data_IF_542697313548
#
_entry.id   IF_542697313548
#
_cell.length_a   1.000
_cell.length_b   1.000
_cell.length_c   1.000
_cell.angle_alpha   90.00
_cell.angle_beta   90.00
_cell.angle_gamma   90.00
#
_symmetry.space_group_name_H-M   'P 1'
#
loop_
_entity.id
_entity.type
_entity.pdbx_description
1 polymer ?
#
# COMPACT_ATOMS: atom_id res chain seq x y z
N UNK A 1 -16.92 -1.90 14.94
CA UNK A 1 -17.42 -2.61 13.46
C UNK A 1 -16.49 -2.85 12.43
N UNK A 2 -16.40 -3.66 11.88
CA UNK A 2 -15.84 -4.20 10.73
C UNK A 2 -16.10 -3.19 9.87
N UNK A 3 -17.78 -2.57 9.82
CA UNK A 3 -18.06 -1.71 9.13
C UNK A 3 -17.17 0.16 8.70
N UNK A 4 -16.86 0.35 10.00
CA UNK A 4 -16.41 1.29 10.40
C UNK A 4 -14.58 1.29 10.21
N UNK A 5 -13.98 0.86 9.63
CA UNK A 5 -12.87 0.47 9.32
C UNK A 5 -12.01 1.89 8.87
N UNK A 6 -10.58 2.53 9.24
CA UNK A 6 -10.02 3.35 8.88
C UNK A 6 -9.01 3.17 9.00
N UNK A 7 -7.38 3.29 8.23
CA UNK A 7 -6.46 3.40 8.67
C UNK A 7 -6.35 4.41 9.77
N UNK A 8 -4.98 4.22 9.97
CA UNK A 8 -4.36 5.23 11.09
C UNK A 8 -3.30 6.29 10.00
N UNK A 9 -3.03 7.25 10.65
CA UNK A 9 -2.16 8.22 9.74
C UNK A 9 -0.78 7.32 10.07
N UNK A 10 0.03 7.31 8.75
CA UNK A 10 1.18 7.09 8.85
C UNK A 10 1.12 5.49 8.52
N UNK A 11 0.05 4.85 8.46
CA UNK A 11 0.32 3.60 8.29
C UNK A 11 0.12 3.07 7.02
N UNK A 12 1.48 1.74 6.79
CA UNK A 12 1.48 1.48 5.34
C UNK A 12 0.59 0.42 4.98
N UNK A 13 0.66 0.21 3.90
CA UNK A 13 -0.37 -0.87 3.31
C UNK A 13 -0.42 -2.37 3.86
N UNK A 14 0.81 -2.42 3.96
CA UNK A 14 1.11 -4.13 4.96
C UNK A 14 0.48 -3.45 6.63
N UNK A 15 0.38 -2.88 7.20
CA UNK A 15 -0.01 -2.83 8.32
C UNK A 15 -1.50 -2.37 8.52
N UNK A 16 -2.08 -1.36 7.20
CA UNK A 16 -3.71 -1.40 7.16
C UNK A 16 -4.00 -2.44 6.78
N UNK A 17 -3.26 -3.52 6.26
CA UNK A 17 -4.05 -4.89 5.25
C UNK A 17 -3.84 -5.86 6.90
N UNK A 18 -2.24 -6.11 7.35
CA UNK A 18 -2.69 -6.64 8.58
C UNK A 18 -3.80 -6.57 10.06
N UNK A 19 -3.95 -5.31 9.94
CA UNK A 19 -5.02 -5.08 11.10
C UNK A 19 -6.22 -4.86 11.00
N UNK A 20 -6.37 -4.78 9.39
CA UNK A 20 -7.79 -5.30 9.02
C UNK A 20 -8.11 -6.87 9.01
N UNK A 21 -7.46 -7.58 8.55
CA UNK A 21 -7.34 -9.28 8.57
C UNK A 21 -7.47 -9.44 10.40
N UNK A 22 -6.56 -8.68 11.24
CA UNK A 22 -7.09 -9.18 12.81
C UNK A 22 -8.44 -8.78 13.00
N UNK A 23 -8.95 -7.68 12.47
CA UNK A 23 -10.52 -7.44 12.67
C UNK A 23 -11.03 -8.09 12.50
N UNK A 24 -11.03 -8.83 11.29
CA UNK A 24 -11.91 -9.90 10.53
C UNK A 24 -11.70 -11.07 11.62
N UNK A 25 -10.52 -11.66 12.05
CA UNK A 25 -10.50 -12.88 13.04
C UNK A 25 -11.07 -12.55 14.27
N UNK A 26 -11.20 -11.10 14.93
CA UNK A 26 -11.70 -11.46 16.41
C UNK A 26 -13.54 -11.30 15.76
N UNK A 27 -13.96 -11.07 14.80
CA UNK A 27 -15.61 -11.14 14.38
C UNK A 27 -15.64 -12.32 13.45
N UNK A 28 -15.34 -13.50 13.95
CA UNK A 28 -15.59 -14.59 12.87
C UNK A 28 -16.55 -14.72 12.36
N UNK A 29 -17.78 -14.41 13.16
CA UNK A 29 -19.59 -14.23 12.73
C UNK A 29 -19.82 -12.67 11.91
N UNK A 30 -18.45 -12.39 11.61
CA UNK A 30 -19.18 -11.20 10.67
C UNK A 30 -20.38 -11.09 9.63
N UNK A 31 -20.71 -12.08 9.25
CA UNK A 31 -21.58 -12.48 7.96
C UNK A 31 -21.22 -11.47 6.52
N UNK A 32 -20.42 -10.95 6.31
CA UNK A 32 -20.12 -10.42 5.58
C UNK A 32 -19.72 -10.77 4.54
N UNK A 33 -20.21 -10.56 3.04
CA UNK A 33 -19.92 -11.16 2.15
C UNK A 33 -18.80 -10.50 1.72
N UNK A 34 -17.82 -11.43 0.87
CA UNK A 34 -16.14 -11.28 0.82
C UNK A 34 -16.01 -9.91 -0.28
N UNK A 35 -16.86 -9.46 -1.05
CA UNK A 35 -16.67 -8.18 -1.81
C UNK A 35 -17.39 -6.73 -0.82
N UNK A 36 -17.83 -7.17 -0.12
CA UNK A 36 -18.01 -5.85 1.11
C UNK A 36 -16.93 -5.99 2.42
N UNK A 37 -16.24 -6.98 2.43
CA UNK A 37 -14.58 -6.91 3.23
C UNK A 37 -13.92 -5.78 2.99
N UNK A 38 -13.26 -6.58 0.73
CA UNK A 38 -12.45 -5.73 0.28
C UNK A 38 -12.89 -4.13 -0.29
N UNK A 39 -14.57 -4.24 -0.21
CA UNK A 39 -14.83 -2.50 -0.37
C UNK A 39 -14.58 -1.75 0.99
N UNK A 40 -14.55 -2.21 1.99
CA UNK A 40 -14.24 -1.84 3.53
C UNK A 40 -13.47 -1.32 3.74
N UNK A 41 -12.18 -2.77 3.16
CA UNK A 41 -10.83 -2.41 3.41
C UNK A 41 -10.46 -0.80 2.49
N UNK A 42 -10.73 -0.80 1.40
CA UNK A 42 -10.54 0.21 0.22
C UNK A 42 -10.94 1.53 1.11
N UNK A 43 -12.66 1.53 1.11
CA UNK A 43 -12.90 3.12 1.95
C UNK A 43 -11.96 3.09 3.26
N UNK A 44 -11.85 2.70 3.93
CA UNK A 44 -10.91 3.31 4.82
C UNK A 44 -10.17 3.56 4.71
N UNK A 45 -9.34 3.48 3.42
CA UNK A 45 -8.00 4.06 3.18
C UNK A 45 -7.53 5.02 2.55
N UNK A 46 -6.57 6.16 3.21
CA UNK A 46 -6.35 7.45 2.47
C UNK A 46 -6.64 7.29 1.00
N UNK A 47 -6.90 8.57 0.35
CA UNK A 47 -7.09 8.77 -0.92
C UNK A 47 -6.00 8.16 -2.06
N UNK A 48 -4.09 8.73 -1.25
CA UNK A 48 -3.31 8.32 -2.25
C UNK A 48 -3.06 6.74 -2.21
N UNK A 49 -3.55 5.79 -0.94
CA UNK A 49 -3.15 4.83 -1.01
C UNK A 49 -4.12 3.88 -1.95
N UNK A 50 -5.19 4.33 -2.12
CA UNK A 50 -6.68 3.89 -3.12
C UNK A 50 -5.92 4.27 -4.46
N UNK A 51 -5.40 5.39 -4.79
CA UNK A 51 -5.18 5.40 -6.06
C UNK A 51 -3.82 4.50 -6.63
N UNK A 52 -3.02 4.50 -5.65
CA UNK A 52 -1.54 3.59 -6.03
C UNK A 52 -2.31 1.75 -6.35
N UNK A 53 -3.43 1.35 -5.71
CA UNK A 53 -3.95 0.29 -5.58
C UNK A 53 -4.96 0.17 -7.01
N UNK A 54 -5.35 1.27 -7.50
CA UNK A 54 -5.70 1.22 -8.78
C UNK A 54 -5.07 1.36 -10.16
N UNK A 55 -3.99 1.95 -9.54
CA UNK A 55 -3.14 2.14 -10.71
C UNK A 55 -2.56 0.64 -10.35
N UNK A 56 -2.09 -0.15 -9.27
CA UNK A 56 -1.95 -1.27 -9.76
C UNK A 56 -2.65 -2.48 -10.07
N UNK A 57 -4.11 -2.41 -10.25
CA UNK A 57 -4.81 -2.73 -10.56
C UNK A 57 -5.25 -2.96 -11.77
N UNK A 58 -4.55 -2.25 -12.69
CA UNK A 58 -4.80 -1.41 -13.85
C UNK A 58 -5.87 -0.71 -13.70
N UNK A 59 -6.72 0.27 -13.11
CA UNK A 59 -8.16 0.48 -13.29
C UNK A 59 -8.72 0.61 -11.87
N UNK A 60 -10.01 0.60 -11.70
CA UNK A 60 -10.79 0.41 -10.55
C UNK A 60 -10.52 -0.69 -9.89
N UNK A 61 -10.12 -1.09 -8.43
CA UNK A 61 -9.99 -2.28 -7.72
C UNK A 61 -11.53 -2.46 -7.87
N UNK A 62 -12.72 -1.82 -7.86
CA UNK A 62 -14.01 -2.69 -7.72
C UNK A 62 -14.03 -3.08 -8.78
N UNK A 63 -13.55 -3.25 -10.00
CA UNK A 63 -13.67 -3.60 -11.31
C UNK A 63 -13.41 -5.37 -11.19
N UNK A 64 -12.31 -5.45 -10.20
CA UNK A 64 -11.81 -6.76 -10.02
C UNK A 64 -12.76 -7.96 -9.93
N UNK A 65 -12.52 -9.13 -9.59
CA UNK A 65 -13.31 -10.15 -9.02
C UNK A 65 -12.53 -10.44 -7.84
N UNK A 66 -13.34 -10.66 -6.66
CA UNK A 66 -13.07 -10.89 -5.11
C UNK A 66 -11.45 -11.36 -5.27
N UNK A 67 -11.34 -12.57 -5.35
CA UNK A 67 -9.76 -13.23 -5.65
C UNK A 67 -8.87 -12.67 -6.11
N UNK A 68 -9.10 -12.10 -7.39
CA UNK A 68 -8.19 -10.87 -7.74
C UNK A 68 -7.87 -9.66 -7.26
N UNK A 69 -8.77 -9.38 -6.72
CA UNK A 69 -8.46 -8.05 -5.60
C UNK A 69 -7.75 -8.44 -4.12
N UNK A 70 -8.33 -9.59 -3.86
CA UNK A 70 -7.52 -9.99 -2.78
C UNK A 70 -5.74 -10.14 -2.76
N UNK A 71 -6.00 -10.87 -4.04
CA UNK A 71 -4.71 -11.34 -3.83
C UNK A 71 -3.60 -10.26 -4.14
N UNK A 72 -4.29 -9.08 -4.79
CA UNK A 72 -3.31 -7.87 -5.28
C UNK A 72 -3.25 -7.02 -4.00
N UNK A 73 -3.76 -6.94 -3.53
CA UNK A 73 -3.84 -6.54 -2.20
C UNK A 73 -2.65 -7.42 -1.04
N UNK A 74 -2.96 -8.55 -1.03
CA UNK A 74 -1.77 -9.24 -0.39
C UNK A 74 -0.52 -9.24 -0.99
N UNK A 75 -0.16 -9.07 -2.10
CA UNK A 75 1.09 -8.83 -2.84
C UNK A 75 1.41 -7.93 -2.93
N UNK A 76 0.36 -6.43 -2.75
CA UNK A 76 0.97 -4.88 -2.59
C UNK A 76 1.74 -5.13 -0.67
N UNK A 77 1.02 -5.39 -0.17
CA UNK A 77 1.43 -5.63 1.61
C UNK A 77 2.40 -6.57 1.99
N UNK A 78 2.25 -7.70 1.22
CA UNK A 78 3.82 -8.38 0.96
C UNK A 78 5.13 -7.66 0.48
N UNK A 79 5.13 -7.01 -0.37
CA UNK A 79 6.12 -5.82 -1.42
C UNK A 79 6.41 -5.11 -0.65
N UNK A 80 5.52 -4.34 0.20
CA UNK A 80 5.38 -3.29 1.21
C UNK A 80 6.42 -3.60 2.66
N UNK A 81 6.09 -4.75 2.89
CA UNK A 81 6.67 -5.32 3.95
C UNK A 81 8.02 -5.61 3.79
N UNK A 82 8.40 -6.66 2.21
CA UNK A 82 9.98 -6.49 1.91
C UNK A 82 10.66 -5.31 2.04
N UNK A 83 10.01 -4.22 1.25
CA UNK A 83 10.43 -3.19 0.52
C UNK A 83 9.95 -1.94 1.04
N UNK A 84 10.13 -1.34 2.57
CA UNK A 84 9.59 -0.56 3.34
C UNK A 84 9.50 1.04 2.40
N UNK A 85 8.61 0.93 1.22
CA UNK A 85 8.62 2.49 0.64
C UNK A 85 9.03 3.80 1.55
N UNK A 86 10.29 4.34 1.42
CA UNK A 86 10.57 5.60 1.97
C UNK A 86 9.08 6.53 1.27
N UNK A 87 8.70 6.24 0.22
CA UNK A 87 7.52 7.30 0.19
C UNK A 87 6.05 7.29 0.80
N UNK A 88 6.08 6.86 1.62
CA UNK A 88 4.82 6.55 2.29
C UNK A 88 5.00 7.18 3.65
N UNK A 89 5.86 7.72 4.55
CA UNK A 89 5.56 8.72 5.23
C UNK A 89 6.19 10.38 5.32
N UNK A 90 4.98 10.90 5.09
CA UNK A 90 4.91 12.04 4.70
C UNK A 90 5.75 12.38 6.36
N UNK A 91 5.96 12.03 7.04
CA UNK A 91 6.80 12.42 8.14
C UNK A 91 8.38 12.78 8.48
N UNK A 92 8.56 11.30 7.32
CA UNK A 92 10.30 10.79 7.40
C UNK A 92 10.72 11.89 5.78
N UNK A 93 10.31 12.17 5.10
CA UNK A 93 10.61 13.54 4.07
C UNK A 93 11.03 14.84 4.20
N UNK A 94 11.33 14.69 5.50
CA UNK A 94 12.10 16.15 6.06
C UNK A 94 13.27 16.21 5.98
N UNK A 95 14.06 14.86 5.72
CA UNK A 95 15.22 14.81 5.78
C UNK A 95 16.20 13.79 4.58
N UNK A 96 15.30 13.40 3.31
CA UNK A 96 16.03 12.83 2.12
C UNK A 96 16.44 14.14 1.15
N UNK A 97 17.11 14.53 0.72
CA UNK A 97 17.77 15.34 -0.36
C UNK A 97 17.33 14.60 -1.45
N UNK A 98 16.12 14.48 -2.22
CA UNK A 98 15.98 13.68 -3.48
C UNK A 98 17.58 14.26 -4.63
N UNK A 99 18.13 15.43 -4.63
CA UNK A 99 18.70 15.92 -5.25
C UNK A 99 20.28 15.00 -4.82
N UNK A 100 20.58 14.28 -4.12
CA UNK A 100 22.04 13.66 -3.71
C UNK A 100 21.80 12.38 -4.62
N UNK A 101 20.42 12.01 -4.55
CA UNK A 101 20.95 10.45 -5.33
C UNK A 101 21.21 10.34 -7.19
N UNK A 102 20.72 11.40 -7.21
CA UNK A 102 20.70 11.79 -8.73
C UNK A 102 22.01 12.23 -8.94
N UNK A 103 22.90 12.92 -8.15
CA UNK A 103 23.97 13.88 -8.19
C UNK A 103 25.18 12.00 -8.03
N UNK A 104 24.79 11.11 -6.80
CA UNK A 104 24.89 10.30 -6.72
C UNK A 104 25.34 8.93 -8.27
N UNK A 105 24.19 8.99 -9.02
CA UNK A 105 24.15 7.75 -10.13
C UNK A 105 24.78 8.28 -11.48
N UNK A 106 24.66 10.34 -11.57
CA UNK A 106 25.85 10.70 -12.61
C UNK A 106 27.09 10.84 -12.54
N UNK A 107 27.56 10.78 -10.83
CA UNK A 107 28.94 10.53 -10.68
C UNK A 107 29.59 9.49 -10.97
N UNK A 108 28.47 8.23 -10.70
CA UNK A 108 28.87 7.04 -11.23
C UNK A 108 29.04 6.37 -12.64
N UNK A 109 28.06 7.26 -13.60
CA UNK A 109 28.15 6.98 -14.88
C UNK A 109 29.45 7.50 -15.42
N UNK A 110 29.54 9.01 -15.00
CA UNK A 110 31.16 10.01 -15.80
C UNK A 110 32.38 8.66 -15.65
N UNK A 111 32.21 7.94 -13.95
CA UNK A 111 33.60 7.67 -13.72
C UNK A 111 33.31 5.82 -14.62
N UNK A 112 32.23 5.50 -15.03
CA UNK A 112 32.52 4.40 -15.90
C UNK A 112 32.51 4.44 -17.11
N UNK A 113 32.54 6.50 -17.61
CA UNK A 113 33.07 6.66 -19.00
C UNK A 113 34.24 7.16 -19.43
N UNK A 114 35.07 6.96 -18.53
CA UNK A 114 36.43 7.48 -18.41
C UNK A 114 37.39 6.51 -18.57
N UNK A 115 36.59 4.93 -18.58
CA UNK A 115 37.68 4.26 -19.59
C UNK A 115 38.05 3.81 -20.80
#
# INVERSE_FOLDING_TARGET
DITSYSQFDGESVYEAWERFKDLLRKFPHHALPDWLIIQTFYNGLVGYLRSIIDAAAGGSLMSKRFDEAYSLIEEMATNNFQWPSEWVNPKRVASVHDSDMMTMIVSQIAALSKK
#
